data_IF_997983388506
#
_entry.id   IF_997983388506
#
_cell.length_a   1.000
_cell.length_b   1.000
_cell.length_c   1.000
_cell.angle_alpha   90.00
_cell.angle_beta   90.00
_cell.angle_gamma   90.00
#
_symmetry.space_group_name_H-M   'P 1'
#
loop_
_entity.id
_entity.type
_entity.pdbx_description
1 polymer ?
#
# COMPACT_ATOMS: atom_id res chain seq x y z
N UNK A 1 39.27 -34.94 9.49
CA UNK A 1 39.44 -34.09 8.72
C UNK A 1 38.18 -33.74 7.70
N UNK A 2 36.96 -33.19 8.32
CA UNK A 2 36.09 -32.99 7.54
C UNK A 2 36.04 -31.17 7.14
N UNK A 3 35.95 -30.87 6.15
CA UNK A 3 35.97 -29.61 5.33
C UNK A 3 34.42 -29.34 5.92
N UNK A 4 33.88 -28.24 6.60
CA UNK A 4 32.80 -27.33 6.81
C UNK A 4 33.17 -26.42 5.92
N UNK A 5 32.57 -26.33 4.92
CA UNK A 5 32.43 -25.58 3.72
C UNK A 5 31.10 -24.43 4.06
N UNK A 6 31.17 -23.79 5.02
CA UNK A 6 30.17 -22.66 5.43
C UNK A 6 30.42 -21.35 4.36
N UNK A 7 29.51 -21.66 3.01
CA UNK A 7 28.86 -20.61 2.55
C UNK A 7 28.77 -19.44 2.92
N UNK A 8 29.07 -18.06 2.69
CA UNK A 8 28.51 -16.80 3.49
C UNK A 8 27.13 -16.56 3.18
N UNK A 9 26.56 -16.11 4.43
CA UNK A 9 25.46 -15.33 4.74
C UNK A 9 24.92 -14.59 3.77
N UNK A 10 24.01 -14.59 2.70
CA UNK A 10 23.73 -13.71 1.78
C UNK A 10 23.21 -12.25 2.45
N UNK A 11 23.97 -11.47 2.05
CA UNK A 11 23.10 -10.11 2.39
C UNK A 11 22.41 -9.58 2.62
N UNK A 12 21.45 -9.86 4.03
CA UNK A 12 20.18 -8.99 4.05
C UNK A 12 20.24 -8.09 4.22
N UNK A 13 19.54 -6.99 4.22
CA UNK A 13 18.72 -5.96 4.54
C UNK A 13 19.59 -4.92 4.18
N UNK A 14 19.47 -4.12 3.05
CA UNK A 14 19.59 -2.82 2.69
C UNK A 14 18.02 -2.08 3.69
N UNK A 15 18.60 -1.39 4.99
CA UNK A 15 17.78 -1.12 5.72
C UNK A 15 17.91 0.69 5.01
N UNK A 16 17.29 0.53 4.69
CA UNK A 16 16.96 2.47 3.96
C UNK A 16 16.61 3.20 5.85
N UNK A 17 18.05 3.49 5.96
CA UNK A 17 17.84 4.98 7.34
C UNK A 17 16.63 5.29 6.93
N UNK A 18 15.74 5.15 7.70
CA UNK A 18 14.66 6.25 7.66
C UNK A 18 14.56 7.35 8.85
N UNK A 19 15.01 7.19 9.42
CA UNK A 19 15.66 8.03 10.85
C UNK A 19 16.40 9.78 10.28
N UNK A 20 17.35 9.43 9.48
CA UNK A 20 18.13 10.20 8.76
C UNK A 20 17.45 11.57 7.20
N UNK A 21 16.13 11.09 7.51
CA UNK A 21 15.50 11.96 6.05
C UNK A 21 14.66 13.17 6.31
N UNK A 22 15.23 14.53 5.80
CA UNK A 22 15.09 15.53 6.28
C UNK A 22 13.75 15.73 5.91
N UNK A 23 12.72 16.86 6.24
CA UNK A 23 11.13 16.92 6.06
C UNK A 23 10.60 16.78 4.95
N UNK A 24 9.31 16.36 4.85
CA UNK A 24 8.81 16.02 2.84
C UNK A 24 8.98 16.84 1.99
N UNK A 25 9.01 18.43 2.67
CA UNK A 25 9.29 19.32 1.79
C UNK A 25 10.39 19.81 1.30
N UNK A 26 11.64 19.35 2.06
CA UNK A 26 12.63 19.41 1.82
C UNK A 26 12.99 18.95 0.83
N UNK A 27 12.80 17.49 0.70
CA UNK A 27 12.93 16.16 -0.33
C UNK A 27 13.02 16.51 -1.83
N UNK A 28 11.55 16.76 -1.80
CA UNK A 28 11.04 17.50 -3.33
C UNK A 28 11.93 18.40 -3.78
N UNK A 29 13.05 18.09 -4.62
CA UNK A 29 13.55 19.65 -4.94
C UNK A 29 12.98 19.97 -6.93
N UNK A 30 12.69 21.01 -6.35
CA UNK A 30 11.64 21.60 -7.99
C UNK A 30 12.37 21.11 -9.28
N UNK A 31 14.02 21.62 -9.29
CA UNK A 31 14.74 21.42 -10.42
C UNK A 31 14.80 19.85 -10.43
N UNK A 32 14.63 19.21 -9.88
CA UNK A 32 14.18 17.08 -10.51
C UNK A 32 13.59 17.38 -10.70
N UNK A 33 11.66 17.78 -10.51
CA UNK A 33 10.66 17.79 -10.58
C UNK A 33 10.56 18.27 -12.04
N UNK A 34 10.91 19.58 -12.34
CA UNK A 34 11.07 20.02 -13.70
C UNK A 34 11.56 19.35 -14.82
N UNK A 35 12.99 18.69 -14.71
CA UNK A 35 13.91 17.60 -15.59
C UNK A 35 12.71 16.24 -15.94
N UNK A 36 12.32 15.82 -14.80
CA UNK A 36 11.45 14.98 -14.81
C UNK A 36 9.97 15.26 -15.74
N UNK A 37 9.62 16.34 -16.12
CA UNK A 37 8.44 16.53 -16.90
C UNK A 37 7.32 17.08 -16.18
N UNK A 38 7.57 17.68 -14.59
CA UNK A 38 6.49 17.57 -14.17
C UNK A 38 5.65 18.82 -14.73
N UNK A 39 4.29 18.51 -14.20
CA UNK A 39 3.45 19.28 -15.22
C UNK A 39 2.58 19.07 -16.23
N UNK A 40 3.33 17.90 -17.33
CA UNK A 40 3.18 17.17 -18.74
C UNK A 40 2.58 16.11 -18.32
N UNK A 41 1.57 15.58 -19.60
CA UNK A 41 0.51 14.92 -19.83
C UNK A 41 -0.50 15.14 -18.39
N UNK A 42 -1.25 13.87 -18.48
CA UNK A 42 -1.98 13.49 -17.04
C UNK A 42 -1.43 13.30 -16.09
N UNK A 43 -1.57 13.47 -14.95
CA UNK A 43 -1.11 12.83 -13.39
C UNK A 43 -1.43 11.59 -13.41
N UNK A 44 -0.09 10.87 -13.10
CA UNK A 44 0.55 9.43 -13.16
C UNK A 44 0.74 8.83 -14.36
N UNK A 45 0.47 9.68 -15.51
CA UNK A 45 1.49 8.83 -16.88
C UNK A 45 3.03 8.78 -16.39
N UNK A 46 3.08 7.54 -16.96
CA UNK A 46 4.42 7.00 -16.71
C UNK A 46 5.79 7.89 -17.86
N UNK A 47 5.18 8.17 -18.75
CA UNK A 47 6.10 8.78 -19.77
C UNK A 47 6.38 9.74 -19.30
N UNK A 48 5.90 10.45 -18.31
CA UNK A 48 6.29 11.61 -18.30
C UNK A 48 6.98 11.64 -16.40
N UNK A 49 7.37 10.43 -16.40
CA UNK A 49 8.23 9.92 -14.78
C UNK A 49 9.47 10.35 -15.49
N UNK A 50 10.28 10.88 -14.37
CA UNK A 50 11.32 10.55 -14.17
C UNK A 50 12.22 9.52 -13.85
N UNK A 51 13.38 8.87 -14.88
CA UNK A 51 13.88 7.51 -15.28
C UNK A 51 14.05 6.79 -14.15
N UNK A 52 13.88 7.55 -12.77
CA UNK A 52 14.11 6.21 -11.32
C UNK A 52 12.74 5.59 -11.01
N UNK A 53 12.04 6.89 -11.09
CA UNK A 53 10.60 6.56 -10.67
C UNK A 53 10.05 5.68 -11.69
N UNK A 54 10.18 5.86 -12.75
CA UNK A 54 9.61 4.83 -14.26
C UNK A 54 10.30 3.80 -13.92
N UNK A 55 11.43 3.64 -13.67
CA UNK A 55 11.97 2.36 -13.32
C UNK A 55 11.39 1.44 -12.36
N UNK A 56 10.91 2.14 -10.96
CA UNK A 56 10.67 1.56 -9.93
C UNK A 56 8.70 1.28 -10.26
N UNK A 57 8.34 1.99 -10.91
CA UNK A 57 6.67 2.15 -10.87
C UNK A 57 6.30 0.85 -11.76
N UNK A 58 7.18 1.17 -13.44
CA UNK A 58 7.01 0.00 -14.59
C UNK A 58 6.26 -1.08 -14.52
N UNK A 59 7.45 -2.14 -13.54
CA UNK A 59 6.90 -3.28 -13.15
C UNK A 59 5.72 -3.49 -12.48
N UNK A 60 5.83 -2.62 -11.91
CA UNK A 60 4.50 -2.64 -10.80
C UNK A 60 3.00 -2.27 -11.40
N UNK A 61 3.36 -1.30 -12.79
CA UNK A 61 2.27 -1.17 -13.64
C UNK A 61 2.11 -1.65 -14.69
N UNK A 62 2.70 -2.57 -15.07
CA UNK A 62 2.61 -3.04 -16.49
C UNK A 62 2.83 -4.68 -15.89
N UNK A 63 3.04 -5.06 -15.05
CA UNK A 63 3.02 -6.75 -14.80
C UNK A 63 1.24 -7.10 -14.34
N UNK A 64 1.35 -8.58 -14.39
CA UNK A 64 0.25 -9.35 -14.26
C UNK A 64 -0.34 -8.98 -12.71
N UNK A 65 0.33 -8.25 -11.50
CA UNK A 65 0.34 -7.80 -10.40
C UNK A 65 1.24 -7.81 -9.45
N UNK A 66 1.23 -7.11 -8.59
CA UNK A 66 2.43 -6.70 -7.33
C UNK A 66 1.56 -7.49 -5.82
N UNK A 67 2.50 -6.90 -5.27
CA UNK A 67 2.54 -7.41 -3.86
C UNK A 67 2.76 -6.39 -3.13
N UNK A 68 2.09 -6.39 -1.69
CA UNK A 68 2.63 -4.77 -0.87
C UNK A 68 2.62 -6.19 0.47
N UNK A 69 4.14 -5.80 1.03
CA UNK A 69 4.48 -6.43 2.43
C UNK A 69 4.31 -5.15 3.62
N UNK A 70 3.63 -5.76 4.97
CA UNK A 70 3.74 -4.98 6.23
C UNK A 70 5.19 -5.20 6.68
N UNK A 71 6.15 -4.24 6.98
CA UNK A 71 7.13 -4.45 8.07
C UNK A 71 6.23 -4.11 9.28
N UNK A 72 6.49 -5.37 10.16
CA UNK A 72 5.95 -5.16 11.57
C UNK A 72 7.54 -5.37 12.02
N UNK A 73 7.85 -4.06 12.32
CA UNK A 73 9.66 -4.01 13.24
C UNK A 73 9.40 -4.20 14.52
N UNK A 74 10.22 -5.15 15.13
CA UNK A 74 10.08 -5.77 17.01
C UNK A 74 10.54 -5.30 17.50
N UNK A 75 11.15 -3.97 17.29
CA UNK A 75 12.29 -2.75 17.63
C UNK A 75 10.82 -1.82 18.51
N UNK A 76 9.52 -1.86 18.59
CA UNK A 76 9.21 -1.59 19.95
C UNK A 76 9.35 -1.54 21.02
N UNK A 77 10.01 -2.88 21.09
CA UNK A 77 10.18 -3.37 22.55
C UNK A 77 11.27 -2.19 23.45
N UNK A 78 12.60 -1.51 22.51
CA UNK A 78 13.83 -1.12 23.29
C UNK A 78 14.03 0.32 23.22
N UNK A 79 13.59 0.98 22.12
CA UNK A 79 13.84 2.84 21.99
C UNK A 79 12.14 3.12 21.62
N UNK A 80 11.90 3.94 23.03
CA UNK A 80 11.09 5.01 22.66
C UNK A 80 11.01 5.59 21.09
N UNK A 81 9.82 5.34 20.33
CA UNK A 81 9.00 5.97 19.84
C UNK A 81 9.81 6.30 17.67
N UNK A 82 8.84 5.28 17.06
CA UNK A 82 8.73 5.83 16.06
C UNK A 82 7.21 4.62 15.38
N UNK A 83 5.92 5.30 15.77
CA UNK A 83 4.84 4.49 15.25
C UNK A 83 4.32 4.40 14.21
N UNK A 84 4.97 4.88 12.63
CA UNK A 84 4.75 5.08 11.70
C UNK A 84 4.02 3.33 10.66
N UNK A 85 2.96 3.28 9.62
CA UNK A 85 2.70 2.25 9.22
C UNK A 85 4.39 2.23 8.35
N UNK A 86 4.13 1.12 7.95
CA UNK A 86 5.76 1.10 7.20
C UNK A 86 5.46 -0.32 6.02
N UNK A 87 5.60 0.27 4.43
CA UNK A 87 5.28 -1.42 3.69
C UNK A 87 6.32 -1.17 2.94
N UNK A 88 6.39 -2.21 1.41
CA UNK A 88 7.25 -2.38 0.47
C UNK A 88 6.35 -2.55 -0.36
N UNK A 89 6.06 -2.17 -1.68
CA UNK A 89 5.49 -3.08 -2.53
C UNK A 89 6.67 -3.87 -3.86
N UNK A 90 6.45 -4.64 -3.85
CA UNK A 90 7.29 -5.35 -4.92
C UNK A 90 6.43 -5.84 -5.86
N UNK A 91 7.47 -6.50 -7.45
CA UNK A 91 6.47 -6.67 -8.78
C UNK A 91 6.01 -8.04 -8.36
N UNK A 92 5.50 -8.60 -9.27
CA UNK A 92 5.25 -10.01 -9.60
C UNK A 92 5.77 -10.88 -9.05
N UNK A 93 7.19 -10.80 -9.67
CA UNK A 93 8.45 -11.73 -9.21
C UNK A 93 8.93 -11.39 -8.20
N UNK A 94 8.08 -10.96 -6.97
CA UNK A 94 8.59 -10.64 -5.78
C UNK A 94 9.91 -9.90 -5.70
N UNK A 95 10.30 -8.70 -6.92
CA UNK A 95 11.56 -8.05 -6.44
C UNK A 95 10.71 -6.58 -5.99
N UNK A 96 11.83 -5.99 -5.25
CA UNK A 96 11.28 -4.81 -4.59
C UNK A 96 11.45 -3.79 -5.59
N UNK A 97 10.65 -2.71 -5.44
CA UNK A 97 10.35 -1.47 -6.02
C UNK A 97 10.32 -0.53 -5.63
N UNK A 98 9.47 -0.25 -4.22
CA UNK A 98 8.93 1.23 -3.47
C UNK A 98 9.16 0.70 -2.33
N UNK A 99 9.61 1.79 -1.42
CA UNK A 99 9.20 1.66 0.39
C UNK A 99 8.25 2.40 0.31
N UNK A 100 7.59 2.31 1.03
CA UNK A 100 6.39 3.25 1.55
C UNK A 100 6.00 2.93 3.14
N UNK A 101 6.11 4.93 3.34
CA UNK A 101 5.86 5.23 5.03
C UNK A 101 5.41 6.32 5.40
N UNK A 102 4.46 5.81 6.40
CA UNK A 102 3.67 6.80 7.14
C UNK A 102 4.53 8.14 7.52
N UNK A 103 4.04 9.38 7.09
CA UNK A 103 4.71 10.26 7.64
C UNK A 103 4.00 11.39 8.02
N UNK A 104 3.81 11.31 9.20
CA UNK A 104 2.83 12.07 10.53
C UNK A 104 3.74 12.26 11.48
N UNK A 105 4.16 13.73 12.37
CA UNK A 105 4.25 14.03 13.59
C UNK A 105 3.76 14.25 13.94
N UNK A 106 3.81 13.73 15.78
CA UNK A 106 2.53 14.08 16.68
C UNK A 106 2.13 12.91 17.52
N UNK A 107 2.42 13.23 19.19
CA UNK A 107 1.44 12.50 20.05
C UNK A 107 -0.01 12.43 19.67
N UNK A 108 -0.69 13.45 18.84
CA UNK A 108 -2.23 13.49 18.81
C UNK A 108 -2.61 12.44 17.36
N UNK A 109 -1.62 12.30 16.85
CA UNK A 109 -1.76 10.94 15.96
C UNK A 109 -2.05 9.47 16.21
N UNK A 110 -1.57 9.32 17.15
CA UNK A 110 -1.19 8.26 18.11
C UNK A 110 -2.50 7.66 19.16
N UNK A 111 -2.72 9.22 19.70
CA UNK A 111 -4.16 9.08 20.24
C UNK A 111 -5.50 8.71 19.67
N UNK A 112 -5.38 9.08 18.01
CA UNK A 112 -6.34 9.12 16.95
C UNK A 112 -6.44 7.80 16.45
N UNK A 113 -5.27 6.71 16.56
CA UNK A 113 -5.14 5.54 15.39
C UNK A 113 -6.47 4.44 15.95
N UNK A 114 -7.04 4.63 17.24
CA UNK A 114 -8.02 4.15 17.94
C UNK A 114 -9.55 4.43 17.29
N UNK A 115 -9.44 5.67 16.37
CA UNK A 115 -10.54 6.33 16.29
C UNK A 115 -10.77 6.22 14.52
N UNK A 116 -10.97 5.07 13.68
CA UNK A 116 -11.18 5.13 12.17
C UNK A 116 -12.26 5.67 11.93
N UNK A 117 -13.01 6.15 10.87
CA UNK A 117 -11.67 7.17 10.04
C UNK A 117 -11.39 8.19 10.54
N UNK A 118 -11.29 9.08 11.25
CA UNK A 118 -11.31 10.02 12.02
C UNK A 118 -9.96 10.51 12.48
N UNK A 119 -8.65 9.80 11.59
CA UNK A 119 -7.53 10.35 11.51
C UNK A 119 -6.93 10.73 10.06
N UNK A 120 -6.02 11.56 10.78
CA UNK A 120 -5.22 12.16 8.67
C UNK A 120 -4.08 10.85 9.24
N UNK A 121 -3.57 10.81 7.97
CA UNK A 121 -2.76 9.94 7.35
C UNK A 121 -2.06 10.21 5.70
N UNK A 122 -0.75 9.97 5.56
CA UNK A 122 -0.29 10.59 4.66
C UNK A 122 0.92 9.59 4.67
N UNK A 123 0.98 9.00 3.18
CA UNK A 123 1.83 7.93 3.04
C UNK A 123 2.26 7.81 1.85
N UNK A 124 3.88 8.14 2.10
CA UNK A 124 4.72 8.51 1.06
C UNK A 124 5.16 7.15 0.01
N UNK A 125 5.21 6.76 -1.14
CA UNK A 125 5.43 5.65 -1.82
C UNK A 125 7.10 6.17 -2.24
N UNK A 126 7.80 5.75 -2.42
CA UNK A 126 8.95 6.39 -2.51
C UNK A 126 10.43 4.85 -3.47
N UNK A 127 10.76 5.40 -4.59
CA UNK A 127 11.81 4.41 -4.96
C UNK A 127 13.38 4.55 -4.11
N UNK A 128 13.60 3.39 -4.26
CA UNK A 128 15.10 2.92 -3.44
C UNK A 128 15.90 4.54 -3.60
N UNK A 129 16.23 5.11 -4.59
CA UNK A 129 17.06 6.57 -4.12
C UNK A 129 16.42 7.55 -3.71
N UNK A 130 15.45 7.53 -2.92
CA UNK A 130 14.25 8.48 -1.94
C UNK A 130 13.31 9.29 -2.93
N UNK A 131 13.29 9.40 -4.84
CA UNK A 131 12.41 9.89 -5.33
C UNK A 131 11.08 9.31 -5.15
N UNK A 132 10.09 10.45 -4.86
CA UNK A 132 8.64 10.41 -4.74
C UNK A 132 8.13 9.37 -6.01
N UNK A 133 7.75 7.97 -5.73
CA UNK A 133 6.58 7.72 -6.92
C UNK A 133 5.14 8.48 -6.80
N UNK A 134 3.96 8.29 -5.48
CA UNK A 134 3.21 8.71 -5.78
C UNK A 134 2.93 9.03 -3.74
N UNK A 135 1.76 9.42 -3.54
CA UNK A 135 1.32 10.24 -2.06
C UNK A 135 0.41 9.98 -2.21
N UNK A 136 -0.77 9.52 -0.97
CA UNK A 136 -1.11 9.17 -0.33
C UNK A 136 -2.07 9.81 1.08
N UNK A 137 -3.04 10.33 0.72
CA UNK A 137 -3.11 11.32 1.98
C UNK A 137 -5.11 11.20 2.34
N UNK A 138 -4.77 10.82 3.40
CA UNK A 138 -6.32 10.46 3.57
C UNK A 138 -6.16 11.98 4.61
N UNK A 139 -7.47 13.03 4.18
CA UNK A 139 -7.69 13.71 5.32
C UNK A 139 -8.67 13.40 6.50
N UNK A 140 -8.75 14.21 7.50
CA UNK A 140 -9.38 13.77 8.65
C UNK A 140 -11.12 14.17 7.83
N UNK A 141 -12.14 12.32 7.94
CA UNK A 141 -13.34 12.80 8.11
C UNK A 141 -14.45 11.89 8.92
N UNK A 142 -15.38 12.56 8.81
CA UNK A 142 -16.60 12.48 9.77
C UNK A 142 -17.04 10.98 9.61
N UNK A 143 -17.44 10.01 8.60
CA UNK A 143 -18.39 9.09 8.38
C UNK A 143 -17.79 8.19 7.27
N UNK A 144 -17.14 8.79 6.11
CA UNK A 144 -16.93 7.78 4.95
C UNK A 144 -15.37 8.25 4.65
N UNK A 145 -14.50 6.85 3.91
CA UNK A 145 -13.30 7.20 3.65
C UNK A 145 -13.42 7.97 2.82
N UNK A 146 -12.46 8.73 2.70
CA UNK A 146 -11.79 9.64 1.39
C UNK A 146 -10.26 10.12 1.60
N UNK A 147 -9.52 9.56 0.66
CA UNK A 147 -8.45 9.51 0.01
C UNK A 147 -8.02 10.24 -1.04
N UNK A 148 -7.33 11.16 -1.26
CA UNK A 148 -6.47 11.82 -2.11
C UNK A 148 -5.29 11.12 -2.75
N UNK A 149 -5.08 10.89 -3.61
CA UNK A 149 -3.92 9.80 -4.29
C UNK A 149 -3.28 11.24 -5.42
N UNK A 150 -2.04 11.43 -5.37
CA UNK A 150 -0.97 12.81 -6.08
C UNK A 150 -0.14 11.72 -6.54
N UNK A 151 0.05 12.39 -7.80
CA UNK A 151 1.14 11.54 -8.30
C UNK A 151 2.48 12.51 -7.83
N UNK A 152 3.64 11.57 -8.80
CA UNK A 152 4.84 11.90 -8.53
C UNK A 152 5.48 13.90 -8.44
N UNK A 153 4.15 14.16 -9.00
CA UNK A 153 4.79 15.57 -9.21
C UNK A 153 3.69 16.69 -8.34
N UNK A 154 3.24 15.85 -7.71
CA UNK A 154 2.18 16.64 -6.29
C UNK A 154 0.91 16.63 -6.97
N UNK A 155 0.44 16.63 -8.19
CA UNK A 155 -0.56 17.12 -9.06
C UNK A 155 -1.32 15.89 -8.26
N UNK A 156 -3.12 16.32 -7.84
CA UNK A 156 -3.72 15.29 -7.83
C UNK A 156 -4.47 14.13 -9.00
N UNK A 157 -4.23 13.04 -8.70
CA UNK A 157 -4.17 11.81 -9.98
C UNK A 157 -5.38 11.12 -9.58
N UNK A 158 -6.08 11.13 -8.23
CA UNK A 158 -7.21 10.55 -8.24
C UNK A 158 -7.96 10.97 -7.03
N UNK A 159 -9.47 9.99 -6.43
CA UNK A 159 -9.97 10.31 -5.45
C UNK A 159 -10.18 8.59 -5.12
N UNK A 160 -10.15 7.93 -3.88
CA UNK A 160 -10.99 7.06 -3.43
C UNK A 160 -11.45 7.37 -2.68
N UNK A 161 -13.05 6.99 -2.60
CA UNK A 161 -14.15 7.48 -1.83
C UNK A 161 -14.81 6.12 -1.35
N UNK A 162 -15.24 6.30 -0.21
CA UNK A 162 -16.02 5.13 0.27
C UNK A 162 -17.75 5.31 -0.36
N UNK A 163 -18.09 4.34 -0.47
CA UNK A 163 -19.75 4.82 -0.65
C UNK A 163 -20.78 3.96 0.53
N UNK A 164 -22.00 4.29 0.70
CA UNK A 164 -23.05 3.57 1.58
C UNK A 164 -23.29 2.65 0.72
N UNK A 165 -22.82 1.28 1.39
CA UNK A 165 -23.56 0.18 1.09
C UNK A 165 -24.06 -0.21 2.56
N UNK A 166 -25.26 -1.15 2.47
CA UNK A 166 -25.82 -1.47 3.83
C UNK A 166 -25.34 -3.11 3.89
N UNK A 167 -24.60 -3.91 3.12
CA UNK A 167 -24.22 -5.75 3.22
C UNK A 167 -22.61 -5.29 3.11
N UNK A 168 -21.90 -4.56 2.32
CA UNK A 168 -20.54 -4.53 2.01
C UNK A 168 -20.61 -3.40 1.92
N UNK A 169 -18.94 -2.75 2.18
CA UNK A 169 -18.25 -1.27 2.15
C UNK A 169 -17.73 -1.64 0.26
N UNK A 170 -18.17 -0.68 0.05
CA UNK A 170 -17.47 -0.08 -1.51
C UNK A 170 -17.35 1.32 -1.46
N UNK A 171 -16.15 0.94 -2.51
CA UNK A 171 -15.28 2.29 -2.85
C UNK A 171 -15.33 2.74 -3.88
N UNK A 172 -15.52 4.15 -4.50
CA UNK A 172 -15.12 4.18 -5.84
C UNK A 172 -13.86 4.70 -6.14
N UNK A 173 -12.90 4.72 -7.50
CA UNK A 173 -11.74 4.91 -7.54
C UNK A 173 -12.01 5.92 -8.99
N UNK A 174 -12.10 7.24 -8.67
CA UNK A 174 -12.01 8.48 -9.17
C UNK A 174 -10.93 9.52 -9.73
N UNK A 175 -11.53 9.81 -11.16
CA UNK A 175 -10.85 10.79 -11.31
C UNK A 175 -10.89 11.91 -10.68
N UNK A 176 -9.72 13.03 -10.53
CA UNK A 176 -9.87 14.49 -9.77
C UNK A 176 -10.99 15.16 -10.30
N UNK A 177 -11.61 15.02 -11.71
CA UNK A 177 -13.10 15.56 -11.46
C UNK A 177 -14.04 14.96 -11.02
N UNK A 178 -13.92 14.30 -10.41
CA UNK A 178 -15.13 12.87 -10.02
C UNK A 178 -15.47 11.90 -10.79
N UNK A 179 -15.43 12.06 -12.03
CA UNK A 179 -15.66 10.56 -13.08
C UNK A 179 -15.43 8.99 -11.97
N UNK A 180 -16.28 8.65 -12.06
CA UNK A 180 -15.96 6.64 -11.90
C UNK A 180 -14.64 6.29 -12.42
N UNK A 181 -13.79 5.80 -12.32
CA UNK A 181 -12.78 5.06 -13.26
C UNK A 181 -13.07 3.39 -12.98
N UNK A 182 -13.40 3.21 -11.51
CA UNK A 182 -13.61 1.53 -10.94
C UNK A 182 -13.88 1.78 -9.61
N UNK A 183 -14.98 0.35 -9.36
CA UNK A 183 -15.44 0.30 -8.18
C UNK A 183 -14.80 -0.65 -7.57
N UNK A 184 -14.56 -0.83 -6.33
CA UNK A 184 -13.88 -1.62 -5.31
C UNK A 184 -14.74 -2.18 -4.54
N UNK A 185 -15.29 -3.29 -4.84
CA UNK A 185 -15.72 -4.21 -3.98
C UNK A 185 -15.34 -5.01 -2.28
N UNK A 186 -15.55 -4.54 -1.20
CA UNK A 186 -15.48 -5.72 -0.53
C UNK A 186 -16.18 -7.26 -0.33
N UNK A 187 -15.52 -7.80 0.37
CA UNK A 187 -16.31 -9.27 0.78
C UNK A 187 -17.23 -8.81 1.35
N UNK A 188 -18.35 -10.12 0.93
CA UNK A 188 -19.74 -9.91 1.53
C UNK A 188 -19.05 -11.53 3.47
N UNK A 189 -18.58 -12.06 3.06
CA UNK A 189 -18.63 -13.26 4.10
C UNK A 189 -17.10 -14.00 3.32
N UNK A 190 -16.56 -14.37 4.59
CA UNK A 190 -15.31 -14.86 4.54
C UNK A 190 -14.02 -14.33 3.73
N UNK A 191 -12.95 -14.44 3.75
CA UNK A 191 -12.23 -12.80 4.10
C UNK A 191 -11.15 -12.28 3.44
N UNK A 192 -11.10 -11.05 3.39
CA UNK A 192 -9.88 -10.56 2.36
C UNK A 192 -9.73 -10.38 1.48
N UNK A 193 -10.58 -10.72 0.43
CA UNK A 193 -11.00 -10.66 -1.09
C UNK A 193 -11.63 -9.01 -1.59
N UNK A 194 -11.10 -8.21 -2.21
CA UNK A 194 -12.03 -7.24 -2.71
C UNK A 194 -11.79 -7.19 -4.25
N UNK A 195 -12.64 -6.84 -5.21
CA UNK A 195 -12.69 -6.82 -6.19
C UNK A 195 -12.90 -5.76 -6.94
N UNK A 196 -11.68 -5.35 -7.78
CA UNK A 196 -11.42 -4.03 -8.42
C UNK A 196 -12.63 -4.13 -9.68
N UNK A 197 -13.72 -3.65 -10.11
CA UNK A 197 -14.25 -3.72 -11.44
C UNK A 197 -14.82 -2.13 -12.56
N UNK A 198 -14.35 -2.30 -13.21
CA UNK A 198 -14.94 -1.55 -14.54
C UNK A 198 -15.47 -1.74 -15.16
N UNK A 199 -16.85 -0.86 -15.32
CA UNK A 199 -18.03 -1.16 -16.19
C UNK A 199 -18.92 -2.02 -15.88
N UNK A 200 -18.68 -2.66 -14.49
CA UNK A 200 -19.18 -4.26 -13.97
C UNK A 200 -18.21 -5.43 -14.42
N UNK A 201 -17.43 -5.52 -15.11
CA UNK A 201 -16.33 -6.32 -15.16
C UNK A 201 -15.23 -6.29 -14.52
N UNK A 202 -15.13 -7.17 -13.78
CA UNK A 202 -13.58 -7.49 -12.84
C UNK A 202 -12.43 -6.83 -13.53
N UNK A 203 -11.33 -6.30 -13.41
CA UNK A 203 -10.22 -5.68 -13.25
C UNK A 203 -8.97 -5.61 -12.66
N UNK A 204 -9.68 -6.02 -11.35
CA UNK A 204 -8.57 -6.52 -10.81
C UNK A 204 -8.52 -7.02 -9.19
N UNK A 205 -7.90 -8.07 -8.55
CA UNK A 205 -8.25 -8.35 -7.04
C UNK A 205 -7.15 -8.37 -6.46
N UNK A 206 -7.61 -7.54 -5.15
CA UNK A 206 -7.01 -7.32 -4.09
C UNK A 206 -7.03 -8.62 -2.92
N UNK A 207 -6.02 -9.46 -2.69
CA UNK A 207 -6.19 -10.43 -1.25
C UNK A 207 -5.00 -10.17 -0.28
N UNK A 208 -5.77 -10.21 1.20
CA UNK A 208 -4.65 -10.21 1.84
C UNK A 208 -4.51 -11.56 2.44
N UNK A 209 -3.02 -12.00 2.47
CA UNK A 209 -2.69 -13.43 2.51
C UNK A 209 -1.66 -13.41 4.22
N UNK A 210 -2.29 -14.18 5.46
CA UNK A 210 -1.57 -13.94 6.79
C UNK A 210 -0.46 -15.09 6.53
N UNK A 211 0.82 -14.75 7.21
CA UNK A 211 1.67 -15.10 7.38
C UNK A 211 1.43 -16.82 8.14
N UNK A 212 0.53 -16.64 9.57
CA UNK A 212 0.49 -18.02 9.96
C UNK A 212 -0.38 -19.06 9.24
N UNK A 213 -1.16 -18.76 7.60
CA UNK A 213 -1.50 -19.70 7.19
C UNK A 213 -0.30 -20.75 5.99
N UNK A 214 0.86 -20.04 6.26
CA UNK A 214 1.97 -19.99 5.43
C UNK A 214 2.69 -20.78 6.70
N UNK A 215 2.85 -22.46 6.91
CA UNK A 215 4.14 -23.24 7.70
C UNK A 215 5.63 -22.12 7.68
N UNK A 216 5.72 -22.41 8.55
CA UNK A 216 7.36 -22.34 9.33
C UNK A 216 8.52 -21.57 8.24
N UNK A 217 8.64 -20.91 7.16
CA UNK A 217 9.55 -20.15 6.43
C UNK A 217 9.78 -18.56 6.60
N UNK A 218 8.72 -18.09 6.67
CA UNK A 218 8.13 -16.66 6.87
C UNK A 218 8.39 -15.72 7.52
N UNK A 219 9.01 -14.53 7.93
CA UNK A 219 8.65 -13.17 8.80
C UNK A 219 7.04 -13.01 9.07
N UNK A 220 6.79 -12.67 10.70
CA UNK A 220 5.43 -12.60 10.99
C UNK A 220 5.01 -10.97 10.37
N UNK A 221 4.58 -11.33 8.91
CA UNK A 221 4.77 -9.66 7.99
C UNK A 221 2.81 -10.49 7.25
N UNK A 222 2.18 -9.07 7.02
CA UNK A 222 0.75 -9.55 6.56
C UNK A 222 1.62 -8.95 4.99
N UNK A 223 0.90 -10.04 4.30
CA UNK A 223 0.81 -9.26 2.65
C UNK A 223 -0.31 -9.32 1.85
N UNK A 224 -0.08 -8.60 0.95
CA UNK A 224 -1.50 -7.73 0.11
C UNK A 224 -1.46 -8.58 -1.40
N UNK A 225 -1.79 -8.94 -1.47
CA UNK A 225 -1.46 -9.52 -3.23
C UNK A 225 -2.23 -8.72 -4.06
N UNK A 226 -1.84 -8.30 -5.41
CA UNK A 226 -2.90 -7.56 -6.29
C UNK A 226 -2.46 -8.28 -7.60
N UNK A 227 -4.06 -8.63 -8.24
CA UNK A 227 -3.72 -9.48 -9.42
C UNK A 227 -4.48 -8.66 -10.32
N UNK A 228 -3.88 -8.38 -11.43
CA UNK A 228 -4.64 -7.32 -12.15
C UNK A 228 -4.88 -7.73 -13.91
N UNK A 229 -6.04 -8.19 -13.98
CA UNK A 229 -6.29 -8.20 -15.27
C UNK A 229 -5.81 -8.11 -17.24
N UNK A 230 -5.49 -8.85 -17.88
CA UNK A 230 -4.95 -8.91 -18.92
C UNK A 230 -5.40 -7.19 -19.60
N UNK A 231 -6.98 -7.28 -19.65
CA UNK A 231 -7.59 -5.86 -20.22
C UNK A 231 -7.06 -4.19 -19.40
N UNK A 232 -6.71 -4.33 -18.34
CA UNK A 232 -6.40 -3.30 -17.37
C UNK A 232 -5.48 -2.74 -18.00
N UNK A 233 -5.11 -1.55 -18.76
CA UNK A 233 -4.21 -1.47 -19.25
C UNK A 233 -4.07 -0.15 -18.94
N UNK A 234 -4.42 0.68 -18.08
CA UNK A 234 -4.63 2.25 -17.86
C UNK A 234 -3.52 2.28 -16.27
N UNK A 235 -2.42 2.96 -16.36
CA UNK A 235 -1.67 3.08 -15.60
C UNK A 235 -1.98 4.06 -14.51
N UNK A 236 -2.79 4.51 -14.26
CA UNK A 236 -3.23 5.92 -13.28
C UNK A 236 -4.47 4.73 -12.74
N UNK A 237 -5.11 3.90 -13.33
CA UNK A 237 -6.00 3.19 -12.26
C UNK A 237 -5.14 1.92 -11.76
N UNK A 238 -4.40 1.41 -12.27
CA UNK A 238 -3.58 0.50 -11.77
C UNK A 238 -2.75 1.35 -10.39
N UNK A 239 -2.30 2.62 -10.46
CA UNK A 239 -1.66 3.24 -9.55
C UNK A 239 -3.08 3.37 -8.44
N UNK A 240 -4.01 3.79 -8.77
CA UNK A 240 -4.63 3.74 -7.49
C UNK A 240 -5.61 2.47 -7.03
N UNK A 241 -5.02 1.19 -7.73
CA UNK A 241 -5.48 -0.25 -7.15
C UNK A 241 -4.09 -0.12 -6.18
N UNK A 242 -2.58 0.23 -6.14
CA UNK A 242 -2.19 0.20 -5.21
C UNK A 242 -2.22 0.95 -3.75
N UNK A 243 -2.93 2.34 -4.49
CA UNK A 243 -3.21 3.00 -2.87
C UNK A 243 -4.46 2.82 -2.39
N UNK A 244 -5.41 1.92 -3.05
CA UNK A 244 -6.75 1.18 -2.50
C UNK A 244 -6.00 0.48 -1.83
N UNK A 245 -5.08 -0.70 -2.17
CA UNK A 245 -4.55 -2.15 -1.32
C UNK A 245 -3.99 -1.42 0.19
N UNK A 246 -3.27 -0.17 -0.17
CA UNK A 246 -3.00 0.12 1.17
C UNK A 246 -3.94 1.18 2.17
N UNK A 247 -4.81 1.50 1.48
CA UNK A 247 -6.37 1.66 2.21
C UNK A 247 -6.90 0.77 2.87
N UNK A 248 -7.22 -0.48 2.32
CA UNK A 248 -7.66 -1.63 2.60
C UNK A 248 -7.03 -1.51 4.03
N UNK A 249 -5.29 -2.17 4.15
CA UNK A 249 -4.80 -2.67 5.16
C UNK A 249 -4.83 -1.13 6.31
N UNK A 250 -5.13 -0.54 5.66
CA UNK A 250 -5.55 0.86 7.03
C UNK A 250 -6.25 0.93 7.64
N UNK A 251 -7.63 0.40 6.66
CA UNK A 251 -8.97 0.93 7.41
C UNK A 251 -9.66 -0.96 7.29
N UNK A 252 -8.94 -1.47 6.91
CA UNK A 252 -9.35 -2.84 8.09
C UNK A 252 -8.92 -3.49 8.79
N UNK A 253 -7.99 -3.32 9.46
CA UNK A 253 -6.67 -4.49 10.20
C UNK A 253 -5.95 -3.78 11.07
N UNK A 254 -6.16 -2.35 11.15
CA UNK A 254 -5.52 -1.59 12.52
C UNK A 254 -6.46 -2.32 13.77
N UNK A 255 -7.84 -2.52 13.74
CA UNK A 255 -8.95 -3.02 14.45
C UNK A 255 -8.47 -4.22 15.48
N UNK A 256 -7.33 -4.81 15.05
CA UNK A 256 -7.08 -6.34 15.47
C UNK A 256 -5.77 -5.68 16.70
N UNK A 257 -5.20 -4.93 17.33
CA UNK A 257 -3.81 -4.84 18.48
C UNK A 257 -4.41 -3.98 19.29
N UNK A 258 -5.35 -3.67 19.81
CA UNK A 258 -6.13 -3.55 20.73
C UNK A 258 -7.45 -4.25 21.43
N UNK A 259 -7.06 -5.43 22.03
CA UNK A 259 -7.48 -5.76 23.12
C UNK A 259 -8.25 -7.63 22.91
N UNK A 260 -7.48 -7.87 24.09
CA UNK A 260 -7.94 -9.17 24.69
C UNK A 260 -8.20 -10.27 23.92
N UNK A 261 -7.74 -11.45 24.00
CA UNK A 261 -8.57 -12.93 23.46
C UNK A 261 -9.94 -12.99 22.88
N UNK A 262 -9.93 -13.35 21.62
CA UNK A 262 -10.90 -14.16 21.25
C UNK A 262 -10.79 -15.37 20.58
N UNK A 263 -10.90 -16.40 21.19
CA UNK A 263 -10.70 -17.68 20.95
C UNK A 263 -11.93 -18.50 19.88
N UNK A 264 -11.19 -18.49 18.57
CA UNK A 264 -11.69 -18.73 16.98
C UNK A 264 -11.04 -20.38 17.17
N UNK A 265 -12.18 -21.10 17.40
CA UNK A 265 -11.99 -22.85 17.10
C UNK A 265 -10.92 -23.00 16.11
N UNK A 266 -9.61 -23.73 16.05
CA UNK A 266 -9.30 -24.80 15.20
C UNK A 266 -10.42 -25.52 14.18
N UNK A 267 -11.75 -25.78 14.67
CA UNK A 267 -12.17 -26.81 13.88
C UNK A 267 -12.71 -26.00 12.65
N UNK A 268 -13.15 -24.88 12.23
CA UNK A 268 -13.70 -24.26 10.90
C UNK A 268 -12.49 -24.35 10.07
N UNK A 269 -11.45 -25.01 10.06
CA UNK A 269 -10.40 -24.88 9.38
C UNK A 269 -10.00 -26.60 7.78
N UNK A 270 -11.26 -27.48 8.52
CA UNK A 270 -11.07 -28.43 8.04
C UNK A 270 -12.00 -28.94 6.85
N UNK A 271 -13.21 -27.80 6.61
CA UNK A 271 -13.57 -27.92 5.31
C UNK A 271 -13.40 -27.11 4.08
N UNK A 272 -11.97 -27.33 3.86
CA UNK A 272 -10.90 -26.72 2.69
C UNK A 272 -10.98 -27.42 1.67
N UNK A 273 -11.76 -28.82 1.31
CA UNK A 273 -11.91 -29.31 0.09
C UNK A 273 -12.94 -30.04 0.05
N UNK A 274 -13.75 -28.88 -0.42
CA UNK A 274 -14.93 -29.90 -1.33
C UNK A 274 -15.54 -28.53 -1.84
#
# INVERSE_FOLDING_TARGET
MSNDNRQPKGDSELELDWKGRGAPEERVQPAALAEAGAGRGTPGDIRFMGPEVRHALGPLLEGSGLCVRQIHEWAEILVGWETGNRYEAMDQNGQFMLYIGETGEGWGNALLRNFWPFRRVELECMTKGGALALRIEQPWTFFFTYVEVKAWDGRLMGIIQQRFGLLRRTFELCTPGGAVLATLEGPLWRPWTFHVKQNGQEVATIRKQWSGLAREMFTDSDFFGVEFQPGLTDPRLRQLVLAATLMVDLAYFEERTSGTGSVFNILDIFNIFD
#
